data_IF_244690155700
#
_entry.id   IF_244690155700
#
_cell.length_a   1.000
_cell.length_b   1.000
_cell.length_c   1.000
_cell.angle_alpha   90.00
_cell.angle_beta   90.00
_cell.angle_gamma   90.00
#
_symmetry.space_group_name_H-M   'P 1'
#
loop_
_entity.id
_entity.type
_entity.pdbx_description
1 polymer ?
#
# COMPACT_ATOMS: atom_id res chain seq x y z
N UNK A 1 -9.89 -32.24 -28.92
CA UNK A 1 -9.81 -30.89 -29.06
C UNK A 1 -10.75 -29.99 -27.68
N UNK A 2 -11.96 -30.38 -27.26
CA UNK A 2 -12.68 -29.92 -26.32
C UNK A 2 -11.51 -29.90 -24.73
N UNK A 3 -11.10 -30.78 -24.48
CA UNK A 3 -10.11 -30.65 -23.10
C UNK A 3 -8.74 -29.93 -23.18
N UNK A 4 -8.29 -29.52 -24.34
CA UNK A 4 -7.24 -28.69 -24.23
C UNK A 4 -7.39 -26.94 -24.54
N UNK A 5 -9.02 -27.12 -25.04
CA UNK A 5 -9.07 -25.39 -24.70
C UNK A 5 -10.03 -25.13 -23.41
N UNK A 6 -10.18 -26.44 -22.68
CA UNK A 6 -10.35 -26.13 -20.99
C UNK A 6 -9.44 -26.08 -20.32
N UNK A 7 -8.23 -26.63 -20.60
CA UNK A 7 -7.18 -26.25 -19.47
C UNK A 7 -6.28 -24.89 -20.12
N UNK A 8 -6.50 -24.63 -21.30
CA UNK A 8 -5.92 -23.28 -21.73
C UNK A 8 -6.72 -22.13 -21.24
N UNK A 9 -8.32 -22.14 -21.11
CA UNK A 9 -8.94 -21.39 -20.63
C UNK A 9 -8.66 -21.39 -18.83
N UNK A 10 -8.76 -22.45 -17.75
CA UNK A 10 -8.44 -22.72 -16.43
C UNK A 10 -7.22 -21.91 -16.31
N UNK A 11 -6.02 -22.11 -17.35
CA UNK A 11 -4.56 -20.96 -17.13
C UNK A 11 -4.82 -20.02 -16.91
N UNK A 12 -5.85 -19.35 -17.88
CA UNK A 12 -5.85 -17.74 -18.07
C UNK A 12 -6.50 -17.43 -16.62
N UNK A 13 -7.43 -17.90 -16.29
CA UNK A 13 -8.65 -17.85 -15.00
C UNK A 13 -7.96 -18.00 -13.57
N UNK A 14 -7.08 -18.92 -13.38
CA UNK A 14 -5.98 -19.30 -12.37
C UNK A 14 -5.13 -18.22 -12.02
N UNK A 15 -4.35 -17.24 -12.71
CA UNK A 15 -3.28 -16.04 -12.64
C UNK A 15 -3.52 -15.10 -11.61
N UNK A 16 -3.81 -16.00 -10.30
CA UNK A 16 -3.90 -15.01 -8.87
C UNK A 16 -2.59 -13.33 -9.03
N UNK A 17 -3.21 -12.77 -9.81
CA UNK A 17 -1.91 -11.34 -9.37
C UNK A 17 -2.01 -10.95 -7.90
N UNK A 18 -0.68 -10.46 -7.54
CA UNK A 18 0.48 -10.41 -6.61
C UNK A 18 -0.38 -8.62 -6.73
N UNK A 19 -0.54 -7.96 -5.52
CA UNK A 19 -1.10 -6.83 -5.58
C UNK A 19 0.15 -6.30 -5.27
N UNK A 20 1.13 -5.27 -6.17
CA UNK A 20 1.94 -4.25 -6.59
C UNK A 20 1.66 -3.45 -5.60
N UNK A 21 2.29 -2.75 -4.92
CA UNK A 21 2.47 -1.47 -3.90
C UNK A 21 3.52 -0.79 -4.57
N UNK A 22 3.05 0.86 -4.65
CA UNK A 22 4.08 1.50 -4.92
C UNK A 22 4.80 1.39 -3.67
N UNK A 23 5.94 1.70 -3.64
CA UNK A 23 7.41 2.59 -2.51
C UNK A 23 6.71 3.31 -1.78
N UNK A 24 6.25 3.66 -0.37
CA UNK A 24 6.17 4.46 0.04
C UNK A 24 6.82 4.60 1.22
N UNK A 25 8.46 5.38 1.57
CA UNK A 25 8.63 5.45 2.93
C UNK A 25 8.72 6.63 3.03
N UNK A 26 7.81 7.35 4.17
CA UNK A 26 7.19 9.08 5.36
C UNK A 26 9.05 9.38 5.31
N UNK A 27 10.16 8.45 5.94
CA UNK A 27 11.06 9.11 6.32
C UNK A 27 12.22 8.91 5.23
N UNK A 28 12.26 8.84 4.01
CA UNK A 28 13.13 9.24 2.83
C UNK A 28 13.38 10.27 3.25
N UNK A 29 15.16 10.20 3.69
CA UNK A 29 15.84 11.33 4.02
C UNK A 29 16.12 12.13 2.39
N UNK A 30 15.56 12.69 1.88
CA UNK A 30 15.91 13.54 0.88
C UNK A 30 17.01 14.91 0.61
N UNK A 31 17.65 14.55 -0.24
CA UNK A 31 19.07 15.26 -0.54
C UNK A 31 18.88 16.42 -0.30
N UNK A 32 17.83 17.08 0.15
CA UNK A 32 17.76 18.91 0.81
C UNK A 32 17.47 18.69 2.19
N UNK A 33 17.94 19.43 3.42
CA UNK A 33 17.85 19.45 4.82
C UNK A 33 16.72 19.87 4.37
N UNK A 34 16.20 20.07 6.42
CA UNK A 34 15.95 18.76 6.94
C UNK A 34 14.78 17.84 6.69
N UNK A 35 15.10 16.55 7.62
CA UNK A 35 13.80 15.85 7.14
C UNK A 35 12.45 16.66 7.73
N UNK A 36 11.39 16.35 6.33
CA UNK A 36 10.52 17.37 6.54
C UNK A 36 9.36 16.91 8.41
N UNK A 37 9.46 15.59 8.64
CA UNK A 37 9.47 15.11 10.19
C UNK A 37 10.22 16.35 10.85
N UNK A 38 10.97 16.54 10.93
CA UNK A 38 12.06 17.43 11.81
C UNK A 38 11.17 18.78 11.87
N UNK A 39 10.66 19.53 10.83
CA UNK A 39 10.07 20.22 10.89
C UNK A 39 8.67 20.66 11.87
N UNK A 40 8.37 19.47 12.46
CA UNK A 40 7.00 19.26 13.08
C UNK A 40 7.13 18.74 14.07
N UNK A 41 6.71 19.81 15.47
CA UNK A 41 7.34 19.88 16.97
C UNK A 41 6.27 18.07 17.33
N UNK A 42 7.16 17.62 18.24
CA UNK A 42 7.36 16.04 18.80
C UNK A 42 5.67 16.06 19.07
N UNK A 43 5.01 17.06 19.89
CA UNK A 43 4.17 17.44 20.68
C UNK A 43 2.75 17.42 19.76
N UNK A 44 3.31 17.54 18.13
CA UNK A 44 2.16 17.81 17.41
C UNK A 44 0.86 16.88 17.30
N UNK A 45 -0.24 17.19 17.31
CA UNK A 45 -1.12 16.33 17.02
C UNK A 45 -1.08 15.05 15.69
N UNK A 46 -0.40 15.92 14.43
CA UNK A 46 -0.25 14.78 13.54
C UNK A 46 0.65 13.72 13.72
N UNK A 47 1.67 13.58 14.79
CA UNK A 47 3.24 12.86 15.23
C UNK A 47 2.02 11.37 15.91
N UNK A 48 0.95 12.29 16.54
CA UNK A 48 0.12 11.20 17.11
C UNK A 48 -0.96 10.61 16.24
N UNK A 49 -1.59 11.29 15.87
CA UNK A 49 -2.49 10.39 14.63
C UNK A 49 -1.57 9.26 13.77
N UNK A 50 -0.55 9.98 12.84
CA UNK A 50 0.49 8.95 12.42
C UNK A 50 0.54 7.25 13.25
N UNK A 51 1.40 7.86 14.22
CA UNK A 51 1.67 6.80 15.08
C UNK A 51 0.77 5.96 15.85
N UNK A 52 -0.79 6.30 15.69
CA UNK A 52 -1.64 5.39 16.10
C UNK A 52 -1.84 4.53 14.60
N UNK A 53 -1.99 5.26 13.34
CA UNK A 53 -2.24 5.17 11.46
C UNK A 53 -0.81 3.31 11.87
N UNK A 54 0.08 3.86 12.29
CA UNK A 54 0.96 2.82 11.73
C UNK A 54 0.71 1.60 12.55
N UNK A 55 0.36 1.73 13.81
CA UNK A 55 0.11 0.40 14.75
C UNK A 55 -1.22 -0.07 14.35
N UNK A 56 -2.29 0.25 13.72
CA UNK A 56 -3.46 -0.30 12.78
C UNK A 56 -2.71 -1.75 11.90
N UNK A 57 -3.69 -2.98 12.64
CA UNK A 57 -3.59 -4.02 12.05
C UNK A 57 -4.45 -3.97 10.52
N UNK A 58 -3.88 -3.64 9.22
CA UNK A 58 -4.23 -3.41 8.26
C UNK A 58 -4.14 -4.65 7.31
N UNK A 59 -4.06 -5.78 8.07
CA UNK A 59 -4.21 -7.24 7.01
C UNK A 59 -5.38 -7.26 5.92
N UNK A 60 -6.86 -6.58 6.65
CA UNK A 60 -8.31 -7.30 6.25
C UNK A 60 -8.25 -5.75 5.13
N UNK A 61 -7.61 -5.02 5.10
CA UNK A 61 -7.50 -3.76 3.70
C UNK A 61 -6.79 -4.74 2.73
N UNK A 62 -5.50 -4.83 2.65
CA UNK A 62 -4.96 -5.37 1.88
C UNK A 62 -5.51 -6.84 1.01
N UNK A 63 -6.08 -7.67 1.91
CA UNK A 63 -7.27 -8.42 1.43
C UNK A 63 -8.02 -8.04 0.59
N UNK A 64 -8.59 -6.81 0.75
CA UNK A 64 -9.31 -6.12 -0.31
C UNK A 64 -9.17 -5.84 -1.72
N UNK A 65 -7.82 -5.70 -1.54
CA UNK A 65 -6.90 -4.83 -2.71
C UNK A 65 -7.30 -5.42 -3.86
N UNK A 66 -7.91 -5.24 -5.44
CA UNK A 66 -8.34 -6.20 -6.83
C UNK A 66 -6.57 -6.53 -7.41
N UNK A 67 -5.56 -7.22 -7.38
CA UNK A 67 -4.79 -7.22 -8.50
C UNK A 67 -4.93 -7.21 -9.24
N UNK A 68 -4.12 -6.05 -10.24
CA UNK A 68 -4.61 -5.63 -11.98
C UNK A 68 -4.14 -4.71 -12.45
N UNK A 69 -3.86 -4.00 -13.37
CA UNK A 69 -3.79 -2.39 -14.03
C UNK A 69 -2.14 -2.08 -13.21
N UNK A 70 -2.40 -0.95 -12.93
CA UNK A 70 -0.84 -0.06 -11.80
C UNK A 70 -0.77 -0.68 -10.94
N UNK A 71 -0.24 -0.40 -10.45
CA UNK A 71 0.35 -0.08 -8.62
C UNK A 71 -0.53 0.48 -7.68
N UNK A 72 -0.58 -0.46 -6.91
CA UNK A 72 -1.47 0.67 -5.81
C UNK A 72 -0.79 1.19 -4.69
N UNK A 73 -1.73 2.28 -3.76
CA UNK A 73 -0.90 3.08 -3.23
C UNK A 73 -1.08 1.84 -1.74
N UNK A 74 0.19 1.64 -0.58
CA UNK A 74 -0.08 1.62 0.65
C UNK A 74 -1.28 2.19 1.30
N UNK A 75 -2.54 1.25 1.83
CA UNK A 75 -3.17 1.42 3.15
C UNK A 75 -2.99 2.47 3.79
N UNK A 76 -2.09 1.74 4.80
CA UNK A 76 -1.37 3.12 5.22
C UNK A 76 -1.17 4.47 5.06
N UNK A 77 -0.14 4.81 3.72
CA UNK A 77 -0.36 5.76 3.34
C UNK A 77 -1.51 6.34 3.17
N UNK A 78 -2.82 6.19 2.56
CA UNK A 78 -3.96 6.44 2.14
C UNK A 78 -4.95 6.91 3.14
N UNK A 79 -5.07 6.17 4.27
CA UNK A 79 -5.30 6.58 5.97
C UNK A 79 -4.60 7.89 6.39
N UNK A 80 -3.42 8.26 6.14
CA UNK A 80 -2.77 9.04 6.73
C UNK A 80 -2.70 10.38 5.81
N UNK A 81 -3.66 10.42 4.24
CA UNK A 81 -4.25 11.28 3.68
C UNK A 81 -5.57 11.75 4.31
N UNK A 82 -6.47 10.40 3.93
CA UNK A 82 -7.94 10.74 4.79
C UNK A 82 -8.32 11.56 5.72
N UNK A 83 -7.08 11.69 7.38
CA UNK A 83 -7.41 12.16 8.23
C UNK A 83 -6.57 13.37 8.43
#
# INVERSE_FOLDING_TARGET
>A
AFLIVANFVICCVLTKSKVVFKDYNPKENLLFPPNLSELIDDKHPVKIVSNIIDGLDIKNLIKTYKPGGTSSYHPKMLLKVLI
#
